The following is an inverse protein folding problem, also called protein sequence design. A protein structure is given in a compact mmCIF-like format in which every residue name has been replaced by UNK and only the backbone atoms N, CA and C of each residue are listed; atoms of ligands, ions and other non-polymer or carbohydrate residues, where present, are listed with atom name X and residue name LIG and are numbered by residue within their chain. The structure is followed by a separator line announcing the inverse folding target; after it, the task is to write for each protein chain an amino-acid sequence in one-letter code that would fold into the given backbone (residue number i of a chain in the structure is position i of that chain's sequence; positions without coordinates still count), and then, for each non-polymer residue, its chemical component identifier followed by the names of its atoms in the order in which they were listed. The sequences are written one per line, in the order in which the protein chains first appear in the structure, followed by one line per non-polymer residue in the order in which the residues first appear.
data_IF_846102205668
#
_entry.id   IF_846102205668
#
_cell.length_a   1.000
_cell.length_b   1.000
_cell.length_c   1.000
_cell.angle_alpha   90.00
_cell.angle_beta   90.00
_cell.angle_gamma   90.00
#
_symmetry.space_group_name_H-M   'P 1'
#
loop_
_entity.id
_entity.type
_entity.pdbx_description
1 polymer ?
#
# COMPACT_ATOMS: atom_id res chain seq x y z
N UNK A 1 -4.29 0.19 24.98
CA UNK A 1 -3.57 -1.05 24.24
C UNK A 1 -4.71 -2.24 24.58
N UNK A 2 -5.21 -2.89 23.52
CA UNK A 2 -5.90 -4.38 23.50
C UNK A 2 -5.21 -5.21 23.27
N UNK A 3 -4.53 -5.76 24.25
CA UNK A 3 -3.59 -6.90 24.55
C UNK A 3 -4.19 -8.01 24.93
N UNK A 4 -4.87 -8.85 23.90
CA UNK A 4 -5.57 -10.11 24.78
C UNK A 4 -4.94 -11.34 24.61
N UNK A 5 -5.70 -12.37 25.35
CA UNK A 5 -5.72 -13.66 24.94
C UNK A 5 -6.09 -14.32 23.68
N UNK A 6 -7.07 -13.57 23.01
CA UNK A 6 -7.18 -13.75 21.83
C UNK A 6 -6.28 -13.67 20.59
N UNK A 7 -5.97 -12.23 20.57
CA UNK A 7 -4.68 -11.99 20.12
C UNK A 7 -3.25 -12.44 20.20
N UNK A 8 -2.64 -12.85 21.89
CA UNK A 8 -1.54 -13.37 21.46
C UNK A 8 -2.03 -15.25 21.20
N UNK A 9 -2.65 -15.82 20.81
CA UNK A 9 -3.71 -16.92 20.68
C UNK A 9 -3.21 -16.97 19.10
N UNK A 10 -3.88 -15.65 18.21
CA UNK A 10 -3.49 -15.69 17.28
C UNK A 10 -2.22 -15.29 16.63
N UNK A 11 -1.53 -14.74 17.04
CA UNK A 11 -0.19 -14.35 16.95
C UNK A 11 0.90 -15.78 16.65
N UNK A 12 0.41 -16.56 17.96
CA UNK A 12 0.98 -18.13 18.13
C UNK A 12 0.73 -18.92 17.05
N UNK A 13 -0.75 -18.45 16.57
CA UNK A 13 -0.92 -19.12 15.71
C UNK A 13 -0.45 -19.47 14.44
N UNK A 14 -0.23 -17.67 14.01
CA UNK A 14 0.33 -17.43 12.46
C UNK A 14 2.18 -18.02 12.35
N UNK A 15 2.29 -17.47 13.59
CA UNK A 15 3.83 -17.95 13.71
C UNK A 15 4.19 -19.37 13.80
N UNK A 16 3.27 -20.10 14.04
CA UNK A 16 3.41 -21.67 14.01
C UNK A 16 2.62 -21.93 12.36
N UNK A 17 2.45 -21.18 11.68
CA UNK A 17 1.63 -21.87 10.41
C UNK A 17 2.68 -21.10 9.25
N UNK A 18 3.42 -20.37 9.31
CA UNK A 18 4.58 -19.33 8.36
C UNK A 18 5.83 -19.29 9.06
N UNK A 19 6.10 -19.70 10.18
CA UNK A 19 7.16 -19.76 10.87
C UNK A 19 7.81 -21.33 10.56
N UNK A 20 7.10 -21.70 11.69
CA UNK A 20 7.11 -23.21 12.60
C UNK A 20 7.14 -23.88 11.12
N UNK A 21 6.10 -24.45 10.90
CA UNK A 21 5.62 -25.34 9.50
C UNK A 21 6.47 -25.52 8.65
N UNK A 22 6.83 -24.21 8.06
CA UNK A 22 7.19 -24.25 6.57
C UNK A 22 8.54 -23.18 6.41
N UNK A 23 9.04 -22.49 7.47
CA UNK A 23 10.07 -20.92 7.49
C UNK A 23 9.79 -20.48 6.45
N UNK A 24 8.25 -20.04 6.01
CA UNK A 24 8.52 -19.26 4.99
C UNK A 24 8.92 -17.17 5.32
N UNK A 25 9.38 -16.87 3.93
CA UNK A 25 10.06 -16.01 4.04
C UNK A 25 9.50 -14.82 2.73
N UNK A 26 9.67 -13.56 3.22
CA UNK A 26 9.12 -12.07 2.87
C UNK A 26 9.65 -12.33 0.85
N UNK A 27 9.16 -12.48 0.02
CA UNK A 27 8.84 -12.59 -1.61
C UNK A 27 10.94 -11.92 -1.59
N UNK A 28 11.88 -12.85 -1.74
CA UNK A 28 12.94 -12.37 -2.66
C UNK A 28 14.00 -12.02 -1.13
N UNK A 29 13.44 -12.23 -0.23
CA UNK A 29 14.58 -11.46 0.71
C UNK A 29 15.12 -12.81 2.10
N UNK A 30 15.70 -12.58 2.93
CA UNK A 30 15.96 -13.20 4.02
C UNK A 30 15.36 -12.80 5.31
N UNK A 31 13.92 -12.36 5.22
CA UNK A 31 13.16 -12.20 6.21
C UNK A 31 11.96 -13.03 6.40
N UNK A 32 11.71 -13.32 7.89
CA UNK A 32 10.78 -14.23 8.31
C UNK A 32 8.92 -13.47 7.28
N UNK A 33 8.74 -14.38 7.33
CA UNK A 33 6.98 -14.10 6.74
C UNK A 33 6.34 -13.35 7.38
N UNK A 34 6.40 -14.19 8.61
CA UNK A 34 5.73 -13.53 9.86
C UNK A 34 5.65 -12.04 10.61
N UNK A 35 6.69 -11.48 9.91
CA UNK A 35 6.54 -10.18 10.31
C UNK A 35 5.40 -9.28 8.76
N UNK A 36 5.07 -9.42 8.09
CA UNK A 36 4.06 -8.92 7.16
C UNK A 36 2.52 -9.38 8.07
N UNK A 37 2.00 -10.48 8.80
CA UNK A 37 0.88 -10.88 9.57
C UNK A 37 0.88 -9.71 10.42
N UNK A 38 2.48 -9.81 11.28
CA UNK A 38 2.02 -9.01 12.53
C UNK A 38 1.69 -7.47 12.24
N UNK A 39 2.71 -6.60 11.31
CA UNK A 39 2.63 -5.32 10.61
C UNK A 39 0.82 -5.07 10.18
N UNK A 40 0.34 -6.16 9.48
CA UNK A 40 -1.00 -5.81 9.59
C UNK A 40 -1.69 -5.84 10.62
N UNK A 41 -1.47 -6.56 11.50
CA UNK A 41 -2.26 -6.47 13.17
C UNK A 41 -1.94 -5.23 13.68
N UNK A 42 -0.63 -4.79 13.83
CA UNK A 42 -0.65 -3.18 14.25
C UNK A 42 -1.09 -2.26 13.75
N UNK A 43 -1.25 -2.29 12.29
CA UNK A 43 -2.03 -1.33 10.83
C UNK A 43 -3.49 -1.01 11.57
N UNK A 44 -4.00 -2.34 11.87
CA UNK A 44 -5.15 -2.60 12.37
C UNK A 44 -5.42 -2.00 13.74
N UNK A 45 -4.43 -2.28 14.39
CA UNK A 45 -4.75 -1.59 16.04
C UNK A 45 -4.56 -0.05 16.09
N UNK A 46 -3.77 0.26 15.06
CA UNK A 46 -3.38 1.78 15.09
C UNK A 46 -4.76 2.41 14.85
N UNK A 47 -5.48 1.96 13.57
CA UNK A 47 -6.16 2.42 12.75
C UNK A 47 -7.51 2.49 14.20
N UNK A 48 -7.76 1.62 14.97
CA UNK A 48 -8.35 1.78 16.02
C UNK A 48 -9.58 0.16 15.78
N UNK A 49 -9.86 -0.54 15.32
CA UNK A 49 -10.48 -1.74 14.66
C UNK A 49 -10.43 -2.52 15.56
N UNK A 50 -11.85 -3.55 15.84
CA UNK A 50 -11.91 -3.81 17.06
C UNK A 50 -11.04 -4.98 16.83
N UNK A 51 -10.87 -6.19 18.30
CA UNK A 51 -10.13 -7.02 18.32
C UNK A 51 -10.37 -8.37 17.13
N UNK A 52 -11.63 -8.51 16.74
CA UNK A 52 -11.85 -9.87 15.68
C UNK A 52 -11.09 -9.53 14.59
N UNK A 53 -11.05 -8.14 13.98
CA UNK A 53 -10.73 -7.37 12.97
C UNK A 53 -9.18 -7.61 12.71
N UNK A 54 -8.47 -6.91 14.04
CA UNK A 54 -7.02 -7.31 14.34
C UNK A 54 -6.72 -8.34 14.27
N UNK A 55 -7.49 -9.63 14.94
CA UNK A 55 -6.81 -10.88 14.97
C UNK A 55 -7.31 -11.73 13.59
N UNK A 56 -8.24 -10.65 13.16
CA UNK A 56 -8.24 -11.70 11.18
C UNK A 56 -7.12 -10.84 10.21
N UNK A 57 -6.98 -9.57 10.31
CA UNK A 57 -5.40 -9.20 9.90
C UNK A 57 -4.31 -10.04 10.33
N UNK A 58 -4.19 -10.90 11.27
CA UNK A 58 -2.83 -11.08 12.28
C UNK A 58 -2.86 -12.78 11.23
N UNK A 59 -3.95 -13.59 10.96
CA UNK A 59 -4.46 -14.53 10.71
C UNK A 59 -5.05 -14.46 8.79
N UNK A 60 -5.26 -13.65 8.11
CA UNK A 60 -5.44 -13.82 6.70
C UNK A 60 -5.10 -14.54 5.81
N UNK A 61 -3.44 -14.86 5.73
CA UNK A 61 -3.12 -15.29 5.00
C UNK A 61 -2.84 -17.02 5.14
N UNK A 62 -3.16 -17.51 6.68
CA UNK A 62 -3.25 -18.74 6.84
C UNK A 62 -3.77 -20.06 6.34
N UNK A 63 -4.86 -19.54 5.84
CA UNK A 63 -5.92 -20.38 4.81
C UNK A 63 -5.25 -20.78 3.18
N UNK A 64 -5.13 -19.11 2.91
CA UNK A 64 -3.88 -19.25 1.91
C UNK A 64 -2.65 -19.75 1.74
N UNK A 65 -1.79 -20.19 2.97
CA UNK A 65 -0.18 -20.07 2.50
C UNK A 65 0.17 -21.45 3.46
N UNK A 66 -0.84 -22.24 4.12
CA UNK A 66 -1.15 -23.29 5.00
C UNK A 66 -0.87 -24.66 3.67
N UNK A 67 0.22 -25.08 4.27
CA UNK A 67 1.20 -26.25 3.48
C UNK A 67 0.20 -27.41 3.55
N UNK A 68 0.03 -28.10 2.77
CA UNK A 68 -0.91 -29.38 2.61
C UNK A 68 -1.06 -30.65 4.20
N UNK A 69 0.29 -30.59 4.65
CA UNK A 69 0.43 -31.50 5.83
C UNK A 69 -0.30 -31.21 6.68
N UNK A 70 -0.20 -29.08 6.88
CA UNK A 70 -1.03 -28.30 7.89
C UNK A 70 -1.75 -27.30 7.22
N UNK A 71 -3.22 -28.22 6.68
CA UNK A 71 -3.66 -26.96 6.11
C UNK A 71 -4.51 -26.47 6.87
N UNK A 72 -4.69 -25.32 7.07
CA UNK A 72 -5.80 -23.69 8.10
C UNK A 72 -6.97 -23.91 7.14
N UNK A 73 -8.26 -24.65 7.91
CA UNK A 73 -9.24 -24.78 6.85
C UNK A 73 -10.24 -23.41 8.11
N UNK A 74 -11.35 -22.27 7.81
CA UNK A 74 -12.21 -21.87 8.13
C UNK A 74 -12.66 -22.25 9.82
N UNK A 75 -13.02 -24.00 9.26
CA UNK A 75 -13.72 -24.43 10.75
C UNK A 75 -12.63 -24.57 11.82
N UNK A 76 -11.25 -24.93 11.53
CA UNK A 76 -10.34 -24.19 12.13
C UNK A 76 -9.85 -23.13 13.16
N UNK A 77 -10.34 -21.71 12.21
CA UNK A 77 -10.70 -20.54 13.02
C UNK A 77 -11.52 -20.29 13.47
N UNK A 78 -12.80 -20.64 13.17
CA UNK A 78 -13.87 -20.30 13.96
C UNK A 78 -13.90 -21.21 14.92
N UNK A 79 -13.76 -22.56 15.60
CA UNK A 79 -13.61 -23.26 17.09
C UNK A 79 -12.28 -22.21 17.51
N UNK A 80 -11.29 -21.70 17.81
CA UNK A 80 -10.64 -21.29 18.15
C UNK A 80 -10.28 -19.71 18.12
N UNK A 81 -10.92 -18.70 17.24
CA UNK A 81 -11.03 -17.53 17.07
C UNK A 81 -12.47 -17.01 17.52
N UNK A 82 -13.69 -17.73 16.92
CA UNK A 82 -15.24 -17.36 16.58
C UNK A 82 -15.17 -17.54 14.98
N UNK A 83 -16.51 -17.51 14.78
CA UNK A 83 -17.30 -17.35 13.72
C UNK A 83 -16.97 -16.40 12.58
N UNK A 84 -16.74 -14.68 13.78
CA UNK A 84 -16.66 -13.47 12.78
C UNK A 84 -15.55 -13.23 12.37
N UNK A 85 -14.41 -14.04 12.93
CA UNK A 85 -12.78 -14.21 12.87
C UNK A 85 -12.95 -15.03 11.21
N UNK A 86 -13.43 -16.37 11.75
CA UNK A 86 -13.23 -16.88 10.24
C UNK A 86 -13.84 -16.59 9.00
N UNK A 87 -15.42 -15.75 9.23
CA UNK A 87 -15.65 -15.26 7.90
C UNK A 87 -14.56 -14.17 7.28
N UNK A 88 -13.97 -13.27 8.54
CA UNK A 88 -13.34 -12.18 8.09
C UNK A 88 -12.37 -12.96 7.21
N UNK A 89 -11.40 -13.75 7.87
CA UNK A 89 -10.39 -14.35 7.09
C UNK A 89 -10.36 -15.34 5.66
N UNK A 90 -11.43 -15.73 5.60
CA UNK A 90 -11.87 -16.33 4.34
C UNK A 90 -12.29 -15.44 3.42
N UNK A 91 -13.10 -14.20 3.53
CA UNK A 91 -13.36 -13.40 2.95
C UNK A 91 -12.15 -12.63 2.50
N UNK A 92 -11.32 -12.25 2.54
CA UNK A 92 -9.79 -11.72 2.08
C UNK A 92 -9.06 -12.42 1.82
N UNK A 93 -9.05 -14.51 1.69
CA UNK A 93 -8.62 -15.01 1.00
C UNK A 93 -8.51 -15.23 -0.22
N UNK A 94 -7.53 -15.17 -0.95
CA UNK A 94 -7.51 -15.35 -2.64
C UNK A 94 -8.24 -16.81 -3.23
N UNK A 95 -8.87 -16.45 -4.05
CA UNK A 95 -9.81 -17.78 -4.71
C UNK A 95 -8.89 -18.20 -5.58
N UNK A 96 -9.10 -19.51 -5.62
CA UNK A 96 -8.30 -20.26 -7.02
C UNK A 96 -6.87 -19.82 -7.64
N UNK A 97 -6.03 -20.32 -6.98
CA UNK A 97 -4.57 -20.25 -6.86
C UNK A 97 -4.22 -21.41 -8.33
N UNK A 98 -5.25 -21.74 -9.09
CA UNK A 98 -4.74 -22.55 -10.47
C UNK A 98 -5.46 -21.54 -11.86
N UNK A 99 -5.77 -20.22 -11.60
CA UNK A 99 -6.14 -19.65 -12.19
C UNK A 99 -4.84 -18.47 -12.82
N UNK A 100 -4.44 -17.77 -14.17
CA UNK A 100 -3.63 -17.10 -14.53
C UNK A 100 -3.83 -15.89 -13.26
N UNK A 101 -2.24 -15.20 -13.40
CA UNK A 101 -1.94 -14.17 -12.79
C UNK A 101 -3.39 -13.07 -12.83
N UNK A 102 -3.32 -12.62 -13.92
CA UNK A 102 -4.30 -12.05 -14.36
C UNK A 102 -5.73 -12.08 -13.97
N UNK A 103 -6.12 -13.22 -14.71
CA UNK A 103 -7.12 -13.71 -14.28
C UNK A 103 -7.81 -13.55 -12.22
N UNK A 104 -6.72 -14.29 -11.77
CA UNK A 104 -6.53 -14.26 -10.20
C UNK A 104 -6.87 -12.65 -9.45
N UNK A 105 -6.34 -11.65 -10.36
CA UNK A 105 -6.35 -10.08 -10.43
C UNK A 105 -7.30 -9.59 -10.29
N UNK A 106 -8.27 -9.87 -11.49
CA UNK A 106 -9.54 -9.34 -12.26
C UNK A 106 -10.56 -10.08 -10.92
N UNK A 107 -10.61 -11.68 -10.71
CA UNK A 107 -11.48 -11.94 -9.49
C UNK A 107 -11.14 -11.22 -8.19
N UNK A 108 -9.73 -11.04 -8.13
CA UNK A 108 -9.33 -10.30 -6.47
C UNK A 108 -10.38 -8.58 -7.25
N UNK A 109 -10.32 -8.01 -7.51
CA UNK A 109 -10.92 -6.98 -7.67
C UNK A 109 -12.47 -6.41 -7.56
N UNK A 110 -13.14 -7.89 -8.50
CA UNK A 110 -14.60 -7.97 -8.02
C UNK A 110 -14.76 -8.43 -7.13
N UNK A 111 -14.21 -9.71 -6.40
CA UNK A 111 -14.13 -10.02 -5.18
C UNK A 111 -14.28 -8.68 -3.72
N UNK A 112 -13.53 -7.64 -4.24
CA UNK A 112 -13.16 -6.56 -2.92
C UNK A 112 -15.03 -5.63 -2.87
N UNK A 113 -15.66 -5.59 -4.31
CA UNK A 113 -16.40 -5.00 -4.45
C UNK A 113 -17.68 -5.77 -3.63
N UNK A 114 -17.42 -6.78 -2.96
CA UNK A 114 -18.38 -7.57 -2.32
C UNK A 114 -17.76 -7.67 -0.69
N UNK A 115 -16.64 -6.40 -0.11
CA UNK A 115 -16.36 -6.92 1.05
C UNK A 115 -16.82 -5.86 1.97
N UNK A 116 -17.81 -6.45 3.02
CA UNK A 116 -17.82 -5.87 4.81
C UNK A 116 -16.56 -4.64 4.70
N UNK A 117 -17.27 -3.62 5.39
CA UNK A 117 -16.17 -2.51 5.86
C UNK A 117 -14.97 -3.22 6.91
N UNK A 118 -16.08 -4.43 7.88
CA UNK A 118 -14.43 -5.22 8.43
C UNK A 118 -13.68 -5.85 7.38
N UNK A 119 -13.84 -6.24 6.41
CA UNK A 119 -12.80 -7.47 5.35
C UNK A 119 -12.57 -6.62 4.45
N UNK A 120 -12.87 -4.89 3.89
CA UNK A 120 -12.49 -4.01 3.47
C UNK A 120 -10.93 -3.55 4.37
N UNK A 121 -10.96 -3.18 5.75
CA UNK A 121 -9.97 -2.80 6.66
C UNK A 121 -9.09 -3.50 6.82
N UNK A 122 -8.94 -4.77 6.75
CA UNK A 122 -7.91 -5.73 6.63
C UNK A 122 -7.24 -5.86 5.38
N UNK A 123 -7.98 -5.84 4.18
CA UNK A 123 -7.40 -5.50 2.56
C UNK A 123 -6.48 -4.50 2.58
N UNK A 124 -7.10 -3.43 3.26
CA UNK A 124 -6.51 -2.44 3.06
C UNK A 124 -4.98 -2.02 4.42
N UNK A 125 -4.96 -2.59 5.51
CA UNK A 125 -3.77 -2.84 5.86
C UNK A 125 -2.73 -3.84 5.10
N UNK A 126 -3.48 -4.99 4.77
CA UNK A 126 -2.45 -6.04 3.89
C UNK A 126 -2.07 -5.01 2.51
N UNK A 127 -2.79 -4.47 2.13
CA UNK A 127 -2.41 -3.73 0.67
C UNK A 127 -1.29 -2.62 1.44
N UNK A 128 -1.79 -1.77 2.38
CA UNK A 128 -0.65 -0.42 2.69
C UNK A 128 0.36 -1.76 3.35
N UNK A 129 1.03 -2.96 4.23
CA UNK A 129 1.68 -3.15 4.45
C UNK A 129 2.56 -3.80 3.32
N UNK A 130 2.03 -4.30 2.19
CA UNK A 130 2.51 -4.59 0.77
C UNK A 130 3.23 -3.68 0.01
N UNK A 131 2.92 -2.62 -0.11
CA UNK A 131 2.67 -1.16 -1.02
C UNK A 131 3.92 -0.72 0.14
N UNK A 132 4.10 0.02 1.11
CA UNK A 132 4.83 0.17 2.06
C UNK A 132 6.37 -0.13 2.11
N UNK A 133 6.58 -1.80 2.14
CA UNK A 133 7.33 -2.47 1.50
C UNK A 133 8.06 -2.92 0.35
N UNK A 134 7.10 -2.70 -0.86
CA UNK A 134 7.82 -2.05 -1.88
C UNK A 134 8.30 -0.65 -2.19
N UNK A 135 7.65 0.27 -1.41
CA UNK A 135 8.42 1.52 -1.65
C UNK A 135 9.89 1.58 -1.03
N UNK A 136 9.85 1.00 -0.07
CA UNK A 136 11.14 0.97 0.60
C UNK A 136 12.14 -0.08 0.12
N UNK A 137 11.99 -1.40 -0.73
CA UNK A 137 12.77 -2.11 -1.76
C UNK A 137 13.24 -1.05 -2.95
N UNK A 138 12.29 -0.76 -3.62
CA UNK A 138 12.36 0.42 -4.48
C UNK A 138 13.09 1.46 -4.57
N UNK A 139 13.18 1.81 -3.30
CA UNK A 139 14.24 2.74 -2.77
C UNK A 139 15.86 2.72 -2.70
N UNK A 140 15.74 1.18 -1.91
CA UNK A 140 17.36 0.58 -1.95
C UNK A 140 17.32 0.27 -3.46
N UNK A 141 16.94 -0.93 -4.07
CA UNK A 141 17.13 -1.89 -5.28
C UNK A 141 16.65 -1.21 -6.82
N UNK A 142 16.26 -0.29 -6.80
CA UNK A 142 15.55 0.46 -7.79
C UNK A 142 14.54 -0.51 -8.60
N UNK A 143 14.43 -0.42 -9.92
CA UNK A 143 13.50 -1.34 -10.67
C UNK A 143 13.79 -3.13 -10.62
N UNK A 144 14.85 -3.59 -10.07
CA UNK A 144 15.24 -4.36 -9.44
C UNK A 144 14.77 -5.43 -8.90
N UNK A 145 13.78 -4.52 -7.90
CA UNK A 145 13.01 -5.18 -6.94
C UNK A 145 11.71 -6.00 -7.89
N UNK A 146 10.99 -5.45 -9.04
CA UNK A 146 10.34 -6.17 -9.69
C UNK A 146 10.57 -7.43 -10.29
N UNK A 147 11.98 -8.27 -10.27
CA UNK A 147 12.73 -9.34 -10.59
C UNK A 147 12.31 -9.97 -9.49
N UNK A 148 11.65 -9.86 -8.69
CA UNK A 148 11.05 -10.89 -7.79
C UNK A 148 9.24 -11.12 -8.02
N UNK A 149 9.22 -10.47 -8.78
CA UNK A 149 7.71 -10.79 -9.55
C UNK A 149 7.54 -11.95 -10.38
N UNK A 150 6.38 -12.13 -10.79
CA UNK A 150 6.17 -13.43 -11.94
C UNK A 150 5.59 -12.26 -12.71
N UNK A 151 5.01 -11.05 -12.82
CA UNK A 151 4.81 -10.20 -13.66
C UNK A 151 5.14 -9.28 -13.88
N UNK A 152 4.88 -7.80 -15.40
CA UNK A 152 5.80 -7.22 -14.91
C UNK A 152 5.54 -5.89 -14.32
N UNK A 153 6.50 -4.84 -14.52
CA UNK A 153 6.45 -3.65 -13.31
C UNK A 153 4.86 -3.24 -13.45
N UNK A 154 5.09 -2.80 -14.76
CA UNK A 154 3.70 -2.14 -15.22
C UNK A 154 2.44 -2.84 -14.65
N UNK A 155 2.15 -3.79 -14.96
CA UNK A 155 1.28 -4.52 -14.84
C UNK A 155 1.04 -4.90 -13.10
N UNK A 156 2.24 -4.83 -12.01
CA UNK A 156 2.19 -4.87 -10.84
C UNK A 156 1.88 -3.58 -10.29
N UNK A 157 2.33 -2.38 -11.06
CA UNK A 157 1.98 -0.93 -10.97
C UNK A 157 0.14 -0.74 -11.07
N UNK A 158 0.04 -0.93 -12.30
CA UNK A 158 -1.79 -0.65 -12.43
C UNK A 158 -1.95 -1.53 -11.06
N UNK A 159 -2.19 -2.67 -10.83
CA UNK A 159 -3.12 -3.99 -10.27
C UNK A 159 -2.98 -2.76 -8.65
N UNK A 160 -2.34 -2.33 -8.14
CA UNK A 160 -1.97 -1.64 -6.98
C UNK A 160 -2.71 -0.48 -7.18
N UNK A 161 -2.83 0.05 -7.92
CA UNK A 161 -3.44 1.59 -8.19
C UNK A 161 -5.04 1.34 -8.35
N UNK A 162 -5.31 -0.04 -9.52
CA UNK A 162 -6.59 -0.28 -9.49
C UNK A 162 -6.84 -1.32 -7.75
N UNK A 163 -6.71 -1.47 -7.28
CA UNK A 163 -7.13 -2.28 -5.92
C UNK A 163 -7.09 -1.05 -4.69
N UNK A 164 -6.48 -0.42 -4.74
CA UNK A 164 -6.33 1.06 -3.43
C UNK A 164 -7.22 1.62 -4.04
N UNK A 165 -8.23 2.17 -5.79
CA UNK A 165 -8.95 2.79 -6.20
C UNK A 165 -10.54 2.34 -5.42
N UNK A 166 -10.22 1.04 -5.60
CA UNK A 166 -11.20 0.16 -5.98
C UNK A 166 -11.81 0.16 -4.24
N UNK A 167 -10.72 -0.36 -3.10
CA UNK A 167 -10.78 0.04 -1.40
C UNK A 167 -11.55 1.29 -1.20
N UNK A 168 -10.85 2.28 -1.77
CA UNK A 168 -11.69 4.11 -1.41
C UNK A 168 -12.47 4.08 -1.66
N UNK A 169 -13.08 4.04 -3.40
CA UNK A 169 -14.54 4.25 -3.64
C UNK A 169 -15.39 3.12 -3.12
N UNK A 170 -15.11 1.49 -2.91
CA UNK A 170 -16.47 0.94 -1.93
C UNK A 170 -16.37 1.36 -0.25
N UNK A 171 -15.53 2.16 0.07
CA UNK A 171 -15.52 2.61 1.52
C UNK A 171 -15.44 4.11 1.52
N UNK A 172 -15.49 5.08 1.30
CA UNK A 172 -14.83 6.48 1.31
C UNK A 172 -14.26 7.45 2.66
N UNK A 173 -14.87 6.48 3.74
CA UNK A 173 -14.60 6.84 5.13
C UNK A 173 -13.50 5.65 5.43
N UNK A 174 -12.78 5.22 4.73
CA UNK A 174 -11.78 4.20 5.18
C UNK A 174 -11.11 4.97 6.39
N UNK A 175 -10.96 4.20 7.62
CA UNK A 175 -9.92 5.14 8.30
C UNK A 175 -8.02 5.22 7.82
N UNK A 176 -7.82 4.28 6.79
CA UNK A 176 -6.72 4.37 6.15
C UNK A 176 -6.69 4.78 4.72
N UNK A 177 -7.48 5.50 4.35
CA UNK A 177 -7.89 5.80 3.10
C UNK A 177 -6.50 7.11 2.86
N UNK A 178 -6.34 7.82 3.84
CA UNK A 178 -5.10 8.94 3.30
C UNK A 178 -3.57 7.75 3.19
N UNK A 179 -3.57 7.10 4.04
CA UNK A 179 -2.43 6.12 3.70
C UNK A 179 -2.58 5.30 2.85
N UNK A 180 -3.75 4.86 2.07
CA UNK A 180 -3.29 4.06 1.15
C UNK A 180 -3.45 5.32 -0.36
N UNK A 181 -4.27 6.43 -0.24
CA UNK A 181 -4.04 7.43 -0.80
C UNK A 181 -2.27 7.38 -1.30
N UNK A 182 -1.60 7.79 -0.17
CA UNK A 182 -0.27 8.38 -0.23
C UNK A 182 0.59 7.33 -0.74
N UNK A 183 0.12 5.85 -0.82
CA UNK A 183 0.92 4.62 -0.99
C UNK A 183 0.85 4.50 -2.68
N UNK A 184 -0.68 4.59 -3.03
CA UNK A 184 -1.13 4.98 -4.68
C UNK A 184 0.00 5.96 -5.31
N UNK A 185 0.31 7.51 -4.53
CA UNK A 185 0.70 8.42 -5.20
C UNK A 185 2.37 8.18 -5.01
N UNK A 186 2.78 7.16 -4.34
CA UNK A 186 4.05 6.90 -4.46
C UNK A 186 4.37 5.86 -5.79
N UNK A 187 3.50 4.96 -5.83
CA UNK A 187 3.52 3.58 -6.81
C UNK A 187 3.55 4.32 -8.28
N UNK A 188 2.76 5.39 -8.30
CA UNK A 188 2.24 6.45 -9.29
C UNK A 188 3.72 7.04 -9.95
N UNK A 189 4.55 7.21 -8.75
CA UNK A 189 5.90 8.25 -8.94
C UNK A 189 6.57 6.73 -9.58
N UNK A 190 6.59 6.02 -9.25
CA UNK A 190 7.97 4.76 -9.61
C UNK A 190 7.35 4.31 -10.92
N UNK A 191 6.21 4.30 -11.36
CA UNK A 191 5.57 4.15 -12.99
C UNK A 191 5.87 4.92 -13.77
N UNK A 192 6.50 6.37 -13.14
CA UNK A 192 6.76 7.39 -14.08
C UNK A 192 8.25 7.51 -14.01
N UNK A 193 8.88 6.87 -13.68
CA UNK A 193 10.56 7.10 -13.51
C UNK A 193 10.75 7.51 -15.27
N UNK A 194 10.48 7.26 -16.16
CA UNK A 194 10.17 7.53 -17.32
C UNK A 194 9.87 8.74 -17.92
N UNK A 195 8.66 9.14 -17.51
CA UNK A 195 7.76 10.03 -17.33
C UNK A 195 8.10 11.41 -16.72
N UNK A 196 8.99 10.82 -15.62
CA UNK A 196 9.83 12.27 -14.73
C UNK A 196 10.89 12.68 -15.32
N UNK A 197 11.19 12.30 -15.95
CA UNK A 197 12.43 12.46 -17.08
C UNK A 197 12.13 13.24 -18.02
N UNK A 198 10.87 12.70 -19.12
CA UNK A 198 10.26 13.63 -19.94
C UNK A 198 9.17 14.55 -19.38
N UNK A 199 8.71 15.15 -17.98
CA UNK A 199 7.91 15.98 -17.53
C UNK A 199 8.97 16.42 -16.49
N UNK A 200 9.61 17.34 -16.73
CA UNK A 200 10.52 17.71 -15.37
C UNK A 200 9.27 18.77 -15.12
N UNK A 201 9.63 19.58 -13.90
CA UNK A 201 9.21 20.77 -13.32
C UNK A 201 9.66 21.83 -14.31
N UNK A 202 8.45 22.73 -14.23
CA UNK A 202 8.73 23.86 -15.31
C UNK A 202 9.71 25.06 -14.22
N UNK A 203 11.07 25.27 -14.53
CA UNK A 203 12.13 26.11 -14.48
C UNK A 203 11.44 27.54 -15.02
N UNK A 204 11.32 28.20 -13.97
CA UNK A 204 11.24 30.06 -14.10
C UNK A 204 12.00 30.45 -13.24
N UNK A 205 12.34 31.91 -13.85
CA UNK A 205 12.70 33.37 -13.27
C UNK A 205 11.64 33.46 -11.87
N UNK A 206 12.21 34.03 -11.19
CA UNK A 206 11.47 35.11 -10.05
C UNK A 206 10.35 35.91 -10.76
N UNK A 207 11.10 36.49 -11.51
CA UNK A 207 10.12 37.43 -13.04
C UNK A 207 9.06 37.06 -13.65
N UNK A 208 8.80 35.93 -14.01
CA UNK A 208 7.84 35.02 -14.27
C UNK A 208 7.01 34.50 -13.60
N UNK A 209 7.44 34.51 -12.48
CA UNK A 209 6.62 33.76 -11.92
C UNK A 209 5.21 34.48 -11.22
N UNK A 210 4.21 34.11 -11.16
CA UNK A 210 2.79 34.60 -10.90
C UNK A 210 2.29 33.26 -9.45
N UNK A 211 1.71 34.11 -8.41
CA UNK A 211 1.40 33.32 -7.53
C UNK A 211 -0.10 32.53 -7.84
N UNK A 212 -0.82 33.60 -8.29
CA UNK A 212 -1.95 32.96 -8.98
C UNK A 212 -2.28 32.53 -10.14
N UNK A 213 -1.17 31.88 -10.72
CA UNK A 213 -1.02 30.66 -11.78
C UNK A 213 -1.77 29.27 -11.35
N UNK A 214 -2.13 29.03 -11.60
CA UNK A 214 -3.27 27.36 -11.74
C UNK A 214 -2.08 26.44 -12.44
N UNK A 215 -1.11 25.96 -11.58
CA UNK A 215 -0.06 24.80 -11.80
C UNK A 215 -1.36 23.41 -11.80
N UNK A 216 -1.24 22.47 -13.39
CA UNK A 216 -1.27 21.56 -13.25
C UNK A 216 -0.39 20.51 -12.73
N UNK A 217 -0.45 19.39 -12.23
CA UNK A 217 0.49 18.22 -11.63
C UNK A 217 0.28 17.26 -13.07
N UNK A 218 1.49 16.95 -13.44
CA UNK A 218 1.34 15.97 -15.33
C UNK A 218 1.06 14.39 -14.25
N UNK A 219 1.65 13.99 -13.51
CA UNK A 219 1.20 12.50 -12.57
C UNK A 219 -0.13 12.98 -12.10
N UNK A 220 -0.82 13.16 -11.67
CA UNK A 220 -2.29 12.82 -10.85
C UNK A 220 -3.27 14.24 -11.49
N UNK A 221 -2.92 14.91 -12.07
CA UNK A 221 -4.36 16.36 -12.85
C UNK A 221 -4.46 17.03 -11.42
N UNK A 222 -3.69 17.08 -10.53
CA UNK A 222 -4.08 17.97 -9.74
C UNK A 222 -3.76 19.44 -9.88
N UNK A 223 -4.66 20.46 -9.75
CA UNK A 223 -4.63 21.75 -10.28
C UNK A 223 -5.03 22.65 -9.14
N UNK A 224 -4.04 23.30 -9.14
CA UNK A 224 -3.76 24.57 -7.59
C UNK A 224 -2.99 25.31 -7.65
N UNK A 225 -2.76 26.47 -7.02
CA UNK A 225 -2.01 27.72 -6.99
C UNK A 225 -0.92 26.85 -6.34
N UNK A 226 0.13 27.89 -6.12
CA UNK A 226 1.59 27.82 -5.77
C UNK A 226 0.93 28.09 -4.12
N UNK A 227 0.46 28.37 -3.28
CA UNK A 227 0.05 28.75 -1.37
C UNK A 227 0.52 27.31 -1.14
N UNK A 228 0.11 26.25 -1.96
CA UNK A 228 -0.49 25.03 -1.08
C UNK A 228 0.64 23.70 -0.92
N UNK A 229 2.27 23.85 -0.99
CA UNK A 229 2.83 23.25 -1.04
C UNK A 229 4.64 23.58 -1.43
N UNK A 230 4.75 25.10 -1.07
CA UNK A 230 6.10 25.95 -1.43
C UNK A 230 7.24 25.46 0.02
N UNK A 231 8.32 24.95 -0.59
CA UNK A 231 9.48 24.72 0.12
C UNK A 231 10.50 25.45 -0.49
N UNK A 232 11.10 26.49 0.67
CA UNK A 232 12.07 27.51 0.19
C UNK A 232 13.32 27.01 0.23
N UNK A 233 14.52 27.79 -0.45
CA UNK A 233 15.84 27.40 -0.20
C UNK A 233 16.47 28.42 -0.68
N UNK A 234 17.48 28.50 -0.42
CA UNK A 234 18.89 29.59 -0.39
C UNK A 234 18.42 30.80 -1.80
N UNK A 235 18.15 30.06 -2.91
CA UNK A 235 18.43 30.20 -4.09
C UNK A 235 17.12 29.94 -5.05
N UNK A 236 16.07 29.31 -4.67
CA UNK A 236 15.25 29.07 -5.13
C UNK A 236 13.84 28.61 -4.42
N UNK A 237 12.66 28.55 -4.49
CA UNK A 237 11.72 27.99 -4.37
C UNK A 237 10.78 26.92 -5.04
N UNK A 238 10.54 25.49 -4.54
CA UNK A 238 10.27 24.83 -5.35
C UNK A 238 8.35 24.35 -4.83
N UNK A 239 7.47 24.55 -6.26
CA UNK A 239 6.31 23.84 -5.83
C UNK A 239 5.88 22.42 -6.28
N UNK A 240 5.98 21.68 -5.40
CA UNK A 240 5.46 20.36 -5.36
C UNK A 240 3.80 20.33 -5.01
N UNK A 241 3.17 19.05 -5.66
CA UNK A 241 2.11 18.56 -6.02
C UNK A 241 1.91 18.58 -4.14
N UNK A 242 0.27 18.71 -3.97
CA UNK A 242 -0.13 18.14 -2.17
C UNK A 242 -0.63 16.75 -2.56
N UNK A 243 -0.95 15.97 -3.63
CA UNK A 243 -1.00 14.69 -3.58
C UNK A 243 0.04 13.71 -3.95
N UNK A 244 1.03 13.96 -4.17
CA UNK A 244 1.75 13.08 -4.92
C UNK A 244 2.97 13.42 -4.51
N UNK A 245 3.32 14.57 -3.91
CA UNK A 245 4.45 15.14 -3.85
C UNK A 245 5.56 15.57 -5.10
N UNK A 246 4.94 15.11 -6.14
CA UNK A 246 5.90 15.94 -7.43
C UNK A 246 5.88 17.27 -7.51
N UNK A 247 7.60 17.72 -7.50
CA UNK A 247 7.48 18.98 -7.93
C UNK A 247 6.96 19.66 -9.17
N UNK A 248 6.52 20.48 -9.30
CA UNK A 248 5.93 21.14 -10.38
C UNK A 248 6.22 22.14 -10.81
N UNK A 249 6.83 23.25 -10.04
CA UNK A 249 7.76 24.27 -10.36
C UNK A 249 8.75 24.70 -9.89
N UNK A 250 10.27 24.91 -10.36
CA UNK A 250 11.07 25.33 -9.75
C UNK A 250 11.49 27.19 -10.10
N UNK A 251 11.35 27.81 -9.39
CA UNK A 251 11.74 29.43 -9.57
C UNK A 251 13.07 29.19 -8.88
N UNK A 252 13.54 30.30 -9.74
CA UNK A 252 15.29 30.77 -9.29
C UNK A 252 15.00 32.20 -8.68
N UNK A 253 15.52 32.46 -7.91
CA UNK A 253 15.80 33.68 -7.66
C UNK A 253 17.27 34.67 -8.54
N UNK A 254 17.33 35.30 -8.86
CA UNK A 254 18.11 36.31 -9.31
C UNK A 254 19.41 36.55 -8.39
N UNK A 255 20.39 35.88 -8.70
CA UNK A 255 21.78 35.62 -7.72
C UNK A 255 22.05 37.02 -7.87
N UNK A 256 21.95 37.78 -7.11
CA UNK A 256 22.59 39.04 -6.75
C UNK A 256 24.46 38.91 -6.79
N UNK A 257 24.57 39.25 -7.82
CA UNK A 257 26.34 39.18 -8.18
C UNK A 257 26.82 40.74 -7.13
N UNK A 258 27.38 40.25 -6.10
CA UNK A 258 28.15 41.12 -5.16
C UNK A 258 29.48 41.75 -6.09
N UNK A 259 29.25 42.64 -6.85
CA UNK A 259 30.39 43.40 -7.32
C UNK A 259 31.68 43.50 -6.33
#
# INVERSE_FOLDING_TARGET
MIYTKKIKDAVKFSIKTHQVYQNQKRKGKDIPYITHPLTVGLILACAGAEEDVIVAGILHDTIEDSIPEKKVTKTMIAERFGDKVAELVLSVTEQNKALSWEERKAEALEHVKTFSNDSLLVKSADVLSNGLELIDDHAMDGDDVFSRFNAPKEKILKHYLELIRTIVECWPKNPLASELTYVASQLKMMGATSFMVEHRAKIIEYSEYKEDEVLECPVCHWRGTSEGNKEHHDDLFDVSCPICGKMVLVVSYPLIKNG
#
